data_IF_016953454099
#
_entry.id   IF_016953454099
#
_cell.length_a   1.000
_cell.length_b   1.000
_cell.length_c   1.000
_cell.angle_alpha   90.00
_cell.angle_beta   90.00
_cell.angle_gamma   90.00
#
_symmetry.space_group_name_H-M   'P 1'
#
loop_
_entity.id
_entity.type
_entity.pdbx_description
1 polymer ?
#
# COMPACT_ATOMS: atom_id res chain seq x y z
N UNK A 1 -9.20 8.83 2.54
CA UNK A 1 -8.75 7.83 4.13
C UNK A 1 -9.08 8.64 5.25
N UNK A 2 -9.12 8.57 6.41
CA UNK A 2 -8.49 9.37 7.78
C UNK A 2 -6.79 8.90 8.07
N UNK A 3 -6.74 9.64 9.21
CA UNK A 3 -5.23 8.98 9.52
C UNK A 3 -5.43 7.75 10.14
N UNK A 4 -6.77 7.55 10.77
CA UNK A 4 -6.63 6.05 11.29
C UNK A 4 -6.66 5.19 9.62
N UNK A 5 -7.34 5.23 9.06
CA UNK A 5 -7.42 4.25 7.63
C UNK A 5 -5.77 4.18 7.20
N UNK A 6 -5.14 5.28 7.11
CA UNK A 6 -3.94 5.46 6.99
C UNK A 6 -2.87 4.42 7.73
N UNK A 7 -3.04 4.32 8.71
CA UNK A 7 -2.47 3.48 9.80
C UNK A 7 -2.81 2.18 9.35
N UNK A 8 -4.00 1.71 8.95
CA UNK A 8 -4.65 0.60 9.36
C UNK A 8 -4.22 0.11 7.89
N UNK A 9 -4.48 1.18 6.89
CA UNK A 9 -3.48 0.65 5.72
C UNK A 9 -2.25 -0.01 5.76
N UNK A 10 -1.31 0.97 6.21
CA UNK A 10 0.02 0.90 6.38
C UNK A 10 0.07 -0.71 7.44
N UNK A 11 -0.37 -1.12 8.28
CA UNK A 11 -0.05 -2.29 9.00
C UNK A 11 -1.01 -3.08 8.01
N UNK A 12 -1.89 -3.59 7.26
CA UNK A 12 -2.08 -4.48 5.99
C UNK A 12 -0.87 -4.66 5.13
N UNK A 13 -0.38 -3.69 4.57
CA UNK A 13 1.01 -3.78 3.64
C UNK A 13 1.93 -4.22 3.97
N UNK A 14 2.31 -4.17 5.65
CA UNK A 14 3.57 -4.95 6.69
C UNK A 14 3.23 -6.05 6.57
N UNK A 15 2.01 -6.75 6.81
CA UNK A 15 1.49 -7.79 6.97
C UNK A 15 1.42 -8.56 5.68
N UNK A 16 0.89 -8.27 4.63
CA UNK A 16 1.39 -8.79 2.97
C UNK A 16 2.69 -8.46 2.80
N UNK A 17 3.31 -7.89 2.95
CA UNK A 17 4.90 -8.32 3.00
C UNK A 17 5.55 -9.28 3.34
N UNK A 18 5.31 -9.37 4.51
CA UNK A 18 6.09 -10.64 5.44
C UNK A 18 5.26 -11.47 4.64
N UNK A 19 3.80 -12.05 4.72
CA UNK A 19 3.26 -13.14 3.78
C UNK A 19 3.89 -13.22 2.37
N UNK A 20 4.28 -12.82 1.57
CA UNK A 20 4.90 -12.97 0.43
C UNK A 20 6.21 -13.17 0.60
N UNK A 21 7.15 -13.30 1.71
CA UNK A 21 8.46 -13.36 1.29
C UNK A 21 9.09 -12.74 0.91
N UNK A 22 8.92 -11.10 0.83
CA UNK A 22 9.77 -10.16 0.33
C UNK A 22 10.71 -9.92 1.35
N UNK A 23 12.03 -9.19 0.68
CA UNK A 23 12.99 -8.33 1.72
C UNK A 23 12.92 -7.09 1.48
N UNK A 24 13.28 -6.35 2.44
CA UNK A 24 14.18 -5.39 2.20
C UNK A 24 15.10 -5.01 1.76
N UNK A 25 15.22 -3.85 0.82
CA UNK A 25 14.07 -2.80 0.85
C UNK A 25 13.23 -2.70 -0.56
N UNK A 26 11.77 -2.55 0.20
CA UNK A 26 11.17 -1.76 -0.72
C UNK A 26 10.35 -0.87 -1.03
N UNK A 27 10.17 -0.68 -2.26
CA UNK A 27 9.27 0.75 -2.55
C UNK A 27 7.84 0.24 -2.69
N UNK A 28 7.03 0.67 -1.92
CA UNK A 28 5.22 0.43 -1.83
C UNK A 28 4.75 1.92 -2.17
N UNK A 29 3.79 1.34 -3.72
CA UNK A 29 3.20 2.06 -4.33
C UNK A 29 1.98 1.98 -3.99
N UNK A 30 1.05 3.21 -3.76
CA UNK A 30 -0.71 2.86 -3.33
C UNK A 30 -1.64 4.26 -4.31
N UNK A 31 -1.82 3.35 -5.58
CA UNK A 31 -2.65 4.63 -6.30
C UNK A 31 -4.33 4.31 -6.11
N UNK A 32 -4.99 5.23 -5.52
CA UNK A 32 -6.44 5.53 -5.38
C UNK A 32 -7.04 5.44 -7.07
N UNK A 33 -8.48 5.14 -7.14
CA UNK A 33 -9.39 5.06 -8.07
C UNK A 33 -9.58 6.44 -8.73
N UNK A 34 -9.50 7.51 -7.84
CA UNK A 34 -9.43 8.78 -8.14
C UNK A 34 -7.64 9.52 -9.22
N UNK A 35 -7.09 8.41 -8.74
CA UNK A 35 -5.22 8.96 -9.32
C UNK A 35 -4.40 9.27 -8.13
N UNK A 36 -4.36 9.17 -7.04
CA UNK A 36 -4.18 9.49 -5.73
C UNK A 36 -2.90 8.92 -6.08
N UNK A 37 -1.50 9.20 -5.72
CA UNK A 37 -0.65 8.28 -5.57
C UNK A 37 0.15 8.57 -4.54
N UNK A 38 0.22 7.57 -3.50
CA UNK A 38 1.37 7.63 -2.65
C UNK A 38 2.73 6.55 -2.96
N UNK A 39 3.69 7.33 -2.11
CA UNK A 39 4.81 5.94 -2.42
C UNK A 39 5.60 6.16 -1.13
N UNK A 40 5.92 5.16 -0.65
CA UNK A 40 6.50 4.55 0.86
C UNK A 40 7.58 3.60 0.52
N UNK A 41 8.62 4.08 1.52
CA UNK A 41 9.83 3.06 1.83
C UNK A 41 9.73 1.96 2.74
N UNK A 42 9.59 1.12 2.76
CA UNK A 42 9.48 -0.57 3.52
C UNK A 42 10.92 -0.42 3.89
N UNK A 43 11.43 -0.56 5.32
CA UNK A 43 12.68 -0.43 6.19
C UNK A 43 12.31 -1.39 6.89
N UNK A 44 12.73 -2.99 6.83
CA UNK A 44 13.16 -3.38 7.86
C UNK A 44 11.93 -3.80 9.20
N UNK A 45 10.33 -3.34 8.89
CA UNK A 45 9.29 -3.33 9.87
C UNK A 45 8.75 -1.94 9.48
N UNK A 46 9.20 -1.09 9.09
CA UNK A 46 8.54 0.17 9.22
C UNK A 46 8.04 0.88 7.45
N UNK A 47 6.31 0.79 7.19
CA UNK A 47 6.28 1.35 6.36
C UNK A 47 5.48 3.40 6.53
N UNK A 48 6.87 4.16 6.12
CA UNK A 48 6.97 5.13 6.80
C UNK A 48 6.16 6.45 6.01
N UNK A 49 5.14 5.73 4.97
CA UNK A 49 4.18 6.61 4.35
C UNK A 49 3.57 6.09 3.15
N UNK A 50 2.28 5.85 3.43
CA UNK A 50 0.91 5.32 2.45
C UNK A 50 0.29 6.55 1.93
N UNK A 51 0.54 7.75 2.09
CA UNK A 51 -0.54 9.05 1.48
C UNK A 51 0.54 9.64 0.79
N UNK A 52 -0.28 10.11 -0.35
CA UNK A 52 0.18 10.44 -1.61
C UNK A 52 0.76 12.14 -1.67
N UNK A 53 1.07 12.61 -2.73
CA UNK A 53 1.40 13.67 -3.18
C UNK A 53 -0.13 14.59 -3.67
N UNK A 54 -0.70 14.72 -2.95
CA UNK A 54 -2.14 15.54 -2.93
C UNK A 54 -3.01 15.15 -1.94
N UNK A 55 -2.53 16.15 -0.97
CA UNK A 55 -3.58 16.00 0.75
C UNK A 55 -4.68 15.35 0.48
N UNK A 56 -5.46 15.52 -0.16
CA UNK A 56 -6.94 15.10 -0.97
C UNK A 56 -7.19 13.85 -0.87
N UNK A 57 -7.06 13.18 -0.38
CA UNK A 57 -7.98 11.52 -0.17
C UNK A 57 -7.96 10.39 -1.17
N UNK A 58 -7.09 9.34 -0.79
CA UNK A 58 -7.19 8.55 -1.82
C UNK A 58 -8.72 7.48 -1.68
N UNK A 59 -9.23 7.47 -2.93
CA UNK A 59 -10.30 6.95 -2.83
C UNK A 59 -10.50 5.31 -3.64
N UNK A 60 -11.63 4.13 -3.10
CA UNK A 60 -11.06 3.09 -3.27
C UNK A 60 -11.80 2.48 -4.55
N UNK A 61 -11.40 1.71 -5.44
CA UNK A 61 -10.41 1.00 -5.14
C UNK A 61 -8.87 0.94 -4.94
N UNK A 62 -8.40 1.00 -3.92
CA UNK A 62 -6.56 1.20 -3.64
C UNK A 62 -6.09 -0.17 -4.22
N UNK A 63 -5.08 -0.15 -5.29
CA UNK A 63 -4.32 -0.86 -5.45
C UNK A 63 -2.79 -0.32 -5.03
N UNK A 64 -1.94 -1.42 -4.00
CA UNK A 64 -1.30 -1.27 -3.72
C UNK A 64 0.12 -2.06 -4.15
N UNK A 65 1.32 -1.82 -4.60
CA UNK A 65 2.03 -2.08 -5.56
C UNK A 65 3.06 -2.39 -4.63
N UNK A 66 3.67 -3.17 -4.09
CA UNK A 66 5.22 -3.53 -3.49
C UNK A 66 6.27 -3.90 -4.72
N UNK A 67 7.18 -3.51 -4.66
CA UNK A 67 8.45 -3.34 -5.84
C UNK A 67 10.14 -3.95 -4.70
N UNK A 68 10.67 -4.71 -4.77
CA UNK A 68 12.52 -4.77 -4.50
C UNK A 68 12.84 -4.39 -5.35
N UNK A 69 13.57 -3.04 -4.23
CA UNK A 69 14.29 -1.75 -4.58
C UNK A 69 15.88 -2.84 -5.50
N UNK A 70 16.32 -3.87 -5.18
CA UNK A 70 17.60 -4.32 -5.85
C UNK A 70 17.28 -5.18 -6.73
N UNK A 71 18.23 -5.28 -7.38
CA UNK A 71 18.33 -6.19 -8.64
C UNK A 71 17.95 -6.19 -10.16
N UNK A 72 16.75 -5.35 -10.66
CA UNK A 72 16.65 -5.49 -11.56
C UNK A 72 15.44 -6.65 -12.22
N UNK A 73 15.51 -7.50 -11.27
CA UNK A 73 14.99 -8.98 -11.54
C UNK A 73 13.75 -8.63 -10.99
N UNK A 74 12.76 -7.64 -10.47
CA UNK A 74 11.87 -7.41 -9.79
C UNK A 74 10.77 -8.28 -9.45
N UNK A 75 10.84 -8.58 -8.28
CA UNK A 75 9.40 -9.24 -7.43
C UNK A 75 8.42 -7.86 -7.13
N UNK A 76 7.32 -8.31 -7.71
CA UNK A 76 6.13 -7.35 -7.18
C UNK A 76 5.27 -8.31 -6.57
N UNK A 77 4.72 -7.21 -6.11
CA UNK A 77 3.42 -8.13 -5.33
C UNK A 77 2.55 -6.82 -5.28
N UNK A 78 0.80 -7.65 -5.68
CA UNK A 78 0.03 -6.37 -5.73
C UNK A 78 -1.02 -7.21 -5.02
N UNK A 79 -1.72 -6.23 -4.13
CA UNK A 79 -3.13 -5.79 -3.20
C UNK A 79 -4.15 -4.94 -3.70
N UNK A 80 -5.22 -5.54 -3.63
CA UNK A 80 -6.23 -4.19 -3.97
C UNK A 80 -7.37 -4.23 -3.11
N UNK A 81 -7.72 -3.19 -2.28
CA UNK A 81 -8.21 -2.70 -1.66
C UNK A 81 -9.66 -2.40 -2.31
N UNK A 82 -11.06 -2.92 -1.83
CA UNK A 82 -12.19 -2.60 -2.15
C UNK A 82 -12.95 -2.07 -1.42
N UNK A 83 -13.67 -1.50 -1.76
CA UNK A 83 -15.22 -1.27 -0.73
C UNK A 83 -15.84 -2.05 -0.65
N UNK A 84 -16.66 -3.09 0.07
CA UNK A 84 -17.24 -3.39 0.16
C UNK A 84 -18.59 -2.70 0.59
N UNK A 85 -19.71 -2.55 0.39
CA UNK A 85 -20.78 -2.21 0.91
C UNK A 85 -20.89 -3.34 1.66
N UNK A 86 -21.88 -2.78 3.12
CA UNK A 86 -22.29 -3.82 4.10
C UNK A 86 -23.83 -4.65 3.64
N UNK A 87 -23.50 -5.93 2.95
CA UNK A 87 -24.55 -6.82 2.71
C UNK A 87 -25.79 -6.50 3.73
N UNK A 88 -26.56 -5.76 3.65
CA UNK A 88 -27.74 -5.62 4.68
C UNK A 88 -28.31 -7.18 4.88
N UNK A 89 -28.28 -7.65 5.95
CA UNK A 89 -28.82 -8.78 5.83
C UNK A 89 -30.13 -8.41 7.02
#
# INVERSE_FOLDING_TARGET
>A
MTPHDQQRLADVVTSFIEGCGLYPPLYVIAIGSNGAVSVSLHTRREVKQVCGHQPGRMDAPITVTVVQAEDGRGSSARIEFVTTKPTMQ
#
